data_IF_676969910580
#
_entry.id   IF_676969910580
#
_cell.length_a   1.000
_cell.length_b   1.000
_cell.length_c   1.000
_cell.angle_alpha   90.00
_cell.angle_beta   90.00
_cell.angle_gamma   90.00
#
_symmetry.space_group_name_H-M   'P 1'
#
loop_
_entity.id
_entity.type
_entity.pdbx_description
1 polymer ?
#
# COMPACT_ATOMS: atom_id res chain seq x y z
N UNK A 1 -31.05 -0.61 9.14
CA UNK A 1 -29.78 -1.45 9.77
C UNK A 1 -28.71 -1.19 8.65
N UNK A 2 -27.53 -0.46 8.87
CA UNK A 2 -26.85 -0.26 7.65
C UNK A 2 -25.61 -1.77 8.05
N UNK A 3 -24.38 -1.25 6.82
CA UNK A 3 -23.61 -1.99 6.85
C UNK A 3 -22.10 -1.66 7.76
N UNK A 4 -21.62 -2.74 8.05
CA UNK A 4 -20.46 -2.69 9.14
C UNK A 4 -19.04 -2.23 8.16
N UNK A 5 -18.12 -1.87 8.29
CA UNK A 5 -16.53 -1.79 7.46
C UNK A 5 -15.70 -2.19 8.79
N UNK A 6 -15.20 -3.08 8.51
CA UNK A 6 -14.07 -3.41 9.64
C UNK A 6 -12.56 -3.03 9.02
N UNK A 7 -11.56 -2.18 9.64
CA UNK A 7 -10.07 -1.98 9.27
C UNK A 7 -9.43 -3.17 10.27
N UNK A 8 -8.72 -3.69 9.62
CA UNK A 8 -7.51 -4.82 9.68
C UNK A 8 -6.81 -5.11 8.81
N UNK A 9 -5.16 -4.79 9.78
CA UNK A 9 -4.18 -4.58 9.31
C UNK A 9 -3.65 -5.05 7.82
N UNK A 10 -4.00 -6.36 7.84
CA UNK A 10 -3.44 -7.31 6.50
C UNK A 10 -4.40 -8.49 6.10
N UNK A 11 -4.27 -9.11 4.79
CA UNK A 11 -5.00 -9.73 4.51
C UNK A 11 -5.24 -11.25 5.72
N UNK A 12 -4.11 -11.22 6.45
CA UNK A 12 -4.21 -12.51 7.42
C UNK A 12 -5.45 -12.52 8.36
N UNK A 13 -5.12 -10.78 8.93
CA UNK A 13 -6.28 -10.54 10.06
C UNK A 13 -7.42 -10.69 9.12
N UNK A 14 -7.73 -10.36 7.98
CA UNK A 14 -9.30 -10.17 7.49
C UNK A 14 -9.33 -12.15 6.96
N UNK A 15 -8.51 -12.88 6.69
CA UNK A 15 -9.34 -14.45 6.44
C UNK A 15 -9.95 -14.65 8.50
N UNK A 16 -8.64 -14.72 8.96
CA UNK A 16 -9.33 -15.15 10.45
C UNK A 16 -10.39 -14.58 11.34
N UNK A 17 -10.97 -13.05 10.77
CA UNK A 17 -12.30 -12.31 11.25
C UNK A 17 -13.16 -13.07 10.53
N UNK A 18 -12.77 -12.94 9.30
CA UNK A 18 -13.64 -13.68 8.37
C UNK A 18 -13.99 -15.23 8.66
N UNK A 19 -13.36 -16.07 8.62
CA UNK A 19 -13.92 -17.63 9.03
C UNK A 19 -14.24 -17.54 10.62
N UNK A 20 -14.15 -17.05 11.61
CA UNK A 20 -14.69 -16.36 13.21
C UNK A 20 -16.09 -16.09 12.83
N UNK A 21 -16.05 -15.44 12.11
CA UNK A 21 -17.77 -14.47 11.92
C UNK A 21 -18.70 -15.84 11.27
N UNK A 22 -18.12 -16.48 10.57
CA UNK A 22 -18.24 -17.33 8.92
C UNK A 22 -19.07 -18.83 10.37
N UNK A 23 -18.22 -19.34 11.27
CA UNK A 23 -18.39 -19.70 12.38
C UNK A 23 -19.46 -19.55 13.31
N UNK A 24 -19.30 -18.33 14.03
CA UNK A 24 -20.11 -18.15 14.97
C UNK A 24 -21.66 -17.28 14.29
N UNK A 25 -21.48 -17.24 12.68
CA UNK A 25 -23.11 -16.65 12.22
C UNK A 25 -23.65 -18.41 11.67
N UNK A 26 -23.19 -18.85 11.32
CA UNK A 26 -23.59 -20.54 10.98
C UNK A 26 -24.97 -20.67 11.05
N UNK A 27 -26.09 -20.47 12.69
CA UNK A 27 -26.67 -20.56 12.64
C UNK A 27 -28.06 -19.51 12.03
N UNK A 28 -27.38 -18.61 12.07
CA UNK A 28 -28.03 -17.42 11.04
C UNK A 28 -27.65 -17.18 9.19
N UNK A 29 -27.27 -18.20 9.03
CA UNK A 29 -27.01 -18.36 7.58
C UNK A 29 -27.81 -17.70 6.58
N UNK A 30 -27.76 -16.84 5.62
CA UNK A 30 -28.33 -15.92 4.85
C UNK A 30 -28.87 -14.95 4.92
N UNK A 31 -28.35 -14.22 6.77
CA UNK A 31 -28.52 -12.85 7.48
C UNK A 31 -27.20 -12.04 7.11
N UNK A 32 -26.25 -12.44 6.44
CA UNK A 32 -24.99 -11.46 6.75
C UNK A 32 -24.28 -12.00 5.55
N UNK A 33 -23.45 -10.53 4.85
CA UNK A 33 -22.49 -10.93 3.21
C UNK A 33 -21.72 -10.33 3.87
N UNK A 34 -20.66 -11.64 4.10
CA UNK A 34 -19.17 -10.99 5.04
C UNK A 34 -18.52 -10.89 3.47
N UNK A 35 -17.49 -9.66 3.27
CA UNK A 35 -16.69 -9.35 2.38
C UNK A 35 -15.18 -8.62 2.36
N UNK A 36 -14.45 -10.14 1.92
CA UNK A 36 -13.54 -9.34 2.13
C UNK A 36 -12.50 -8.63 1.39
N UNK A 37 -12.19 -7.62 1.58
CA UNK A 37 -11.47 -6.57 0.36
C UNK A 37 -10.05 -6.02 0.87
N UNK A 38 -8.96 -6.12 -0.09
CA UNK A 38 -7.50 -6.09 -0.07
C UNK A 38 -6.93 -5.40 -1.59
N UNK A 39 -5.83 -4.88 -1.39
CA UNK A 39 -4.85 -4.41 -2.81
C UNK A 39 -4.47 -5.60 -3.51
N UNK A 40 -4.39 -6.47 -3.53
CA UNK A 40 -4.33 -8.23 -3.68
C UNK A 40 -5.11 -8.34 -5.07
N UNK A 41 -6.47 -8.22 -3.93
CA UNK A 41 -7.80 -9.02 -4.99
C UNK A 41 -8.11 -7.80 -6.02
N UNK A 42 -8.40 -8.49 -7.15
CA UNK A 42 -8.81 -7.41 -8.50
C UNK A 42 -10.10 -6.66 -8.00
N UNK A 43 -9.95 -5.60 -8.54
CA UNK A 43 -11.46 -4.89 -7.49
C UNK A 43 -12.74 -5.33 -8.63
N UNK A 44 -12.55 -5.76 -9.96
CA UNK A 44 -13.72 -6.73 -10.79
C UNK A 44 -13.75 -7.77 -9.86
N UNK A 45 -13.26 -8.58 -8.80
CA UNK A 45 -13.61 -9.71 -7.92
C UNK A 45 -14.31 -9.09 -6.59
N UNK A 46 -14.69 -7.99 -6.54
CA UNK A 46 -15.02 -7.08 -5.18
C UNK A 46 -15.89 -6.26 -5.76
N UNK A 47 -16.55 -6.34 -6.78
CA UNK A 47 -18.05 -6.04 -7.43
C UNK A 47 -18.86 -5.82 -6.16
N UNK A 48 -19.40 -6.54 -5.58
CA UNK A 48 -20.20 -6.97 -4.81
C UNK A 48 -20.17 -6.24 -3.16
N UNK A 49 -19.18 -5.54 -3.56
CA UNK A 49 -18.47 -4.42 -1.89
C UNK A 49 -19.75 -3.07 -2.53
N UNK A 50 -19.71 -2.69 -3.45
CA UNK A 50 -20.19 -1.47 -4.32
C UNK A 50 -22.24 -1.91 -4.02
N UNK A 51 -22.45 -3.26 -4.30
CA UNK A 51 -23.98 -3.29 -4.47
C UNK A 51 -24.62 -3.36 -2.94
N UNK A 52 -25.93 -2.65 -2.91
CA UNK A 52 -26.75 -3.14 -1.61
C UNK A 52 -26.91 -4.76 -1.55
N UNK A 53 -26.98 -4.75 -0.66
CA UNK A 53 -27.28 -6.29 0.02
C UNK A 53 -28.68 -6.48 0.11
N UNK A 54 -28.92 -7.76 -0.45
CA UNK A 54 -30.69 -7.86 -0.49
C UNK A 54 -31.29 -8.02 0.94
N UNK A 55 -32.71 -7.54 1.08
CA UNK A 55 -33.40 -7.05 2.13
C UNK A 55 -33.45 -8.24 3.06
N UNK A 56 -33.35 -7.91 3.98
CA UNK A 56 -32.77 -8.23 5.81
C UNK A 56 -31.39 -8.95 5.85
N UNK A 57 -30.53 -9.00 4.91
CA UNK A 57 -29.21 -9.05 4.69
C UNK A 57 -28.25 -8.00 4.91
N UNK A 58 -27.82 -8.43 6.34
CA UNK A 58 -26.20 -7.55 6.93
C UNK A 58 -25.18 -7.34 6.17
N UNK A 59 -24.63 -6.31 5.33
CA UNK A 59 -22.85 -6.58 4.40
C UNK A 59 -22.13 -5.94 5.80
N UNK A 60 -21.03 -6.88 5.59
CA UNK A 60 -19.82 -7.01 6.92
C UNK A 60 -18.83 -6.58 6.30
N UNK A 61 -17.88 -5.98 5.67
CA UNK A 61 -16.83 -5.53 5.08
C UNK A 61 -15.38 -5.56 5.82
N UNK A 62 -14.79 -6.27 5.31
CA UNK A 62 -13.45 -6.55 6.05
C UNK A 62 -12.52 -6.42 4.92
N UNK A 63 -11.68 -5.05 5.36
CA UNK A 63 -10.56 -4.15 4.44
C UNK A 63 -9.48 -3.83 5.59
N UNK A 64 -8.66 -3.65 4.73
CA UNK A 64 -7.40 -3.19 5.04
C UNK A 64 -7.67 -1.25 4.90
N UNK A 65 -6.26 -0.21 4.77
CA UNK A 65 -5.99 1.04 4.66
C UNK A 65 -6.47 1.32 3.07
N UNK A 66 -7.33 0.54 1.92
CA UNK A 66 -7.79 0.46 0.75
C UNK A 66 -8.90 1.19 0.96
N UNK A 67 -9.79 0.69 1.74
CA UNK A 67 -11.05 1.63 2.09
C UNK A 67 -10.95 2.85 2.83
N UNK A 68 -9.83 2.86 3.01
CA UNK A 68 -9.40 4.24 4.06
C UNK A 68 -9.29 5.68 2.92
N UNK A 69 -8.71 5.12 1.72
CA UNK A 69 -8.81 5.74 0.52
C UNK A 69 -9.30 5.54 -0.47
N UNK A 70 -9.13 4.21 -1.27
CA UNK A 70 -9.60 3.84 -2.64
C UNK A 70 -10.71 3.33 -2.94
N UNK A 71 -11.38 2.62 -1.81
CA UNK A 71 -12.63 2.55 -2.05
C UNK A 71 -14.12 3.04 -1.12
N UNK A 72 -14.85 3.40 -1.97
CA UNK A 72 -15.96 4.42 -1.32
C UNK A 72 -17.16 3.02 -0.69
N UNK A 73 -17.70 3.18 0.11
CA UNK A 73 -19.00 2.17 0.05
C UNK A 73 -20.21 2.74 0.48
N UNK A 74 -21.24 3.08 0.37
CA UNK A 74 -22.19 4.10 0.53
C UNK A 74 -22.58 3.40 1.62
N UNK A 75 -23.43 2.67 2.03
CA UNK A 75 -24.03 1.92 2.74
C UNK A 75 -23.68 1.50 4.03
N UNK A 76 -22.24 1.90 4.25
CA UNK A 76 -21.89 2.09 5.51
C UNK A 76 -22.50 2.61 6.39
N UNK A 77 -22.37 2.21 7.61
CA UNK A 77 -23.13 3.01 9.23
C UNK A 77 -22.36 2.74 10.13
N UNK A 78 -21.37 1.80 10.25
CA UNK A 78 -20.88 1.07 11.17
C UNK A 78 -19.43 1.03 10.76
N UNK A 79 -18.86 1.76 11.63
CA UNK A 79 -17.07 1.30 11.46
C UNK A 79 -16.61 0.43 12.65
N UNK A 80 -15.48 -0.57 12.39
CA UNK A 80 -14.75 -1.20 13.65
C UNK A 80 -13.11 -1.03 12.66
N UNK A 81 -12.78 -0.43 14.11
CA UNK A 81 -10.96 0.06 13.51
C UNK A 81 -10.86 -0.73 14.81
N UNK A 82 -8.99 -1.19 14.48
CA UNK A 82 -8.30 -2.13 14.85
C UNK A 82 -7.36 -1.06 15.23
N UNK A 83 -7.29 0.07 14.75
CA UNK A 83 -6.19 0.99 14.80
C UNK A 83 -4.80 1.12 14.40
N UNK A 84 -4.97 -0.40 13.52
CA UNK A 84 -3.16 -0.69 12.87
C UNK A 84 -3.65 -0.83 11.56
N UNK A 85 -2.66 -0.66 10.90
CA UNK A 85 -1.88 -0.74 9.47
C UNK A 85 -1.19 -1.69 9.11
N UNK A 86 -0.80 -2.34 8.18
CA UNK A 86 0.55 -2.82 7.57
C UNK A 86 1.33 -1.32 7.13
N UNK A 87 2.68 -0.95 7.10
CA UNK A 87 3.31 0.15 6.83
C UNK A 87 4.54 -0.44 6.41
N UNK A 88 5.40 0.52 4.87
CA UNK A 88 6.41 -0.16 4.38
C UNK A 88 7.41 0.80 5.01
N UNK A 89 8.73 0.42 6.14
CA UNK A 89 9.46 1.04 6.62
C UNK A 89 11.08 0.53 6.24
N UNK A 90 11.77 1.00 5.58
CA UNK A 90 13.34 1.25 4.84
C UNK A 90 14.15 1.58 5.96
N UNK A 91 15.32 0.58 6.18
CA UNK A 91 16.42 0.89 7.07
C UNK A 91 17.58 1.38 5.90
N UNK A 92 17.89 2.50 6.14
CA UNK A 92 19.17 3.25 5.60
C UNK A 92 20.15 2.41 5.79
N UNK A 93 20.23 1.61 6.70
CA UNK A 93 21.92 1.04 6.95
C UNK A 93 22.20 -0.08 6.36
N UNK A 94 20.69 -1.06 6.99
CA UNK A 94 20.56 -2.01 5.97
C UNK A 94 20.39 -2.40 4.69
N UNK A 95 19.97 -1.45 4.07
CA UNK A 95 19.12 -1.44 2.83
C UNK A 95 18.04 -1.87 2.66
N UNK A 96 17.61 -2.38 3.65
CA UNK A 96 16.31 -3.74 3.62
C UNK A 96 14.68 -2.43 3.87
N UNK A 97 13.46 -3.10 2.72
CA UNK A 97 12.55 -3.07 3.27
C UNK A 97 11.68 -3.69 3.98
N UNK A 98 11.25 -3.43 5.27
CA UNK A 98 10.21 -4.68 5.49
C UNK A 98 8.71 -3.70 5.61
N UNK A 99 7.89 -4.65 6.07
CA UNK A 99 6.38 -4.31 6.18
C UNK A 99 5.86 -4.66 7.54
N UNK A 100 5.86 -3.44 8.61
CA UNK A 100 5.66 -3.56 9.89
C UNK A 100 4.33 -3.18 9.84
N UNK A 101 3.43 -4.19 11.02
CA UNK A 101 2.41 -3.44 11.38
C UNK A 101 2.38 -2.86 12.83
N UNK A 102 1.76 -1.59 12.06
CA UNK A 102 2.01 -0.15 12.93
C UNK A 102 0.87 0.39 13.86
N UNK A 103 0.84 1.42 14.82
CA UNK A 103 -0.51 1.82 14.68
C UNK A 103 -0.82 3.04 13.75
N UNK A 104 -1.88 3.26 13.60
CA UNK A 104 -2.18 4.38 12.52
C UNK A 104 -2.18 5.83 13.32
N UNK A 105 -2.15 6.90 12.34
CA UNK A 105 -2.17 8.06 13.13
C UNK A 105 -3.51 8.54 13.48
N UNK A 106 -3.93 9.72 14.13
CA UNK A 106 -4.78 10.34 14.57
C UNK A 106 -5.78 10.45 13.30
N UNK A 107 -4.90 11.68 12.55
CA UNK A 107 -5.49 11.85 10.91
C UNK A 107 -6.24 10.42 10.16
N UNK A 108 -5.81 9.38 10.25
CA UNK A 108 -5.99 7.99 10.22
C UNK A 108 -7.48 7.55 10.41
N UNK A 109 -7.41 7.62 12.11
CA UNK A 109 -8.49 7.60 12.98
C UNK A 109 -9.90 8.61 12.36
N UNK A 110 -9.39 9.29 12.18
CA UNK A 110 -10.49 10.55 11.56
C UNK A 110 -11.03 10.38 10.64
N UNK A 111 -10.30 9.66 9.54
CA UNK A 111 -10.82 9.67 8.25
C UNK A 111 -11.74 8.19 7.98
N UNK A 112 -11.06 7.07 9.07
CA UNK A 112 -11.86 5.94 9.16
C UNK A 112 -12.94 6.25 10.02
N UNK A 113 -13.41 7.08 10.79
CA UNK A 113 -14.73 7.49 11.86
C UNK A 113 -15.91 8.34 10.25
N UNK A 114 -15.37 9.31 9.39
CA UNK A 114 -15.78 9.65 8.31
C UNK A 114 -16.59 8.62 7.20
N UNK A 115 -15.84 7.34 7.32
CA UNK A 115 -16.48 6.35 6.47
C UNK A 115 -18.07 5.74 6.70
N UNK A 116 -18.17 5.46 8.37
CA UNK A 116 -19.46 6.01 8.70
C UNK A 116 -20.64 6.60 8.74
N UNK A 117 -20.33 8.04 8.17
CA UNK A 117 -21.20 8.92 8.26
C UNK A 117 -21.42 9.84 6.68
N UNK A 118 -21.68 9.24 5.52
CA UNK A 118 -21.56 9.88 4.86
C UNK A 118 -22.96 10.00 4.44
N UNK A 119 -23.36 8.80 4.20
CA UNK A 119 -25.48 8.76 3.61
C UNK A 119 -25.92 9.33 4.97
N UNK A 120 -26.01 8.56 6.27
CA UNK A 120 -26.92 9.28 7.33
C UNK A 120 -25.79 8.99 8.87
N UNK A 121 -26.54 9.33 9.67
CA UNK A 121 -25.57 9.34 11.25
C UNK A 121 -25.20 8.28 11.29
N UNK A 122 -23.76 7.43 11.72
CA UNK A 122 -23.28 6.35 12.09
C UNK A 122 -22.41 6.15 13.43
N UNK A 123 -22.03 5.48 13.70
CA UNK A 123 -21.19 4.46 14.52
C UNK A 123 -19.55 4.20 14.47
N UNK A 124 -18.87 4.84 15.19
CA UNK A 124 -16.98 4.48 14.80
C UNK A 124 -16.78 3.89 15.87
N UNK A 125 -16.40 2.29 15.81
CA UNK A 125 -15.82 1.57 17.03
C UNK A 125 -14.15 1.74 17.16
N UNK A 126 -13.70 2.12 17.84
CA UNK A 126 -12.03 1.90 18.25
C UNK A 126 -11.63 0.59 18.83
N UNK A 127 -10.59 -0.29 18.51
CA UNK A 127 -10.43 -0.98 19.56
C UNK A 127 -8.95 -0.69 20.48
N UNK A 128 -9.03 0.78 20.46
CA UNK A 128 -7.73 0.64 21.39
C UNK A 128 -8.42 1.97 22.42
N UNK A 129 -7.50 1.89 23.35
CA UNK A 129 -7.71 2.92 24.45
C UNK A 129 -7.36 4.68 24.06
N UNK A 130 -8.25 5.31 25.08
CA UNK A 130 -7.90 7.17 24.84
C UNK A 130 -6.70 7.27 25.03
N UNK A 131 -6.18 6.48 26.44
CA UNK A 131 -4.53 6.66 26.52
C UNK A 131 -3.54 6.57 24.43
N UNK A 132 -3.60 5.16 24.40
CA UNK A 132 -3.20 4.77 23.07
C UNK A 132 -3.69 5.83 22.15
N UNK A 133 -4.73 6.01 21.64
CA UNK A 133 -5.17 7.17 20.93
C UNK A 133 -4.01 8.74 20.88
N UNK A 134 -4.05 9.17 22.23
CA UNK A 134 -3.25 10.21 22.25
C UNK A 134 -2.08 10.27 22.12
N UNK A 135 -1.30 8.90 22.11
CA UNK A 135 0.31 8.26 22.41
C UNK A 135 0.23 8.47 20.27
N UNK A 136 -0.84 8.01 19.57
CA UNK A 136 -0.29 8.21 18.41
C UNK A 136 0.10 9.68 17.69
N UNK A 137 0.63 9.46 16.44
CA UNK A 137 0.96 10.58 16.09
C UNK A 137 -0.31 11.43 15.15
N UNK A 138 0.15 12.36 14.84
CA UNK A 138 -1.32 13.57 14.41
C UNK A 138 -1.10 13.32 12.71
N UNK A 139 0.02 12.73 12.36
CA UNK A 139 0.14 12.33 10.93
C UNK A 139 0.87 10.98 10.72
N UNK A 140 1.18 10.33 9.40
CA UNK A 140 1.25 9.55 9.10
C UNK A 140 2.90 10.29 8.86
N UNK A 141 4.65 9.54 8.78
CA UNK A 141 5.30 10.04 8.17
C UNK A 141 5.42 10.16 7.16
N UNK A 142 5.72 10.90 6.14
CA UNK A 142 5.61 11.12 4.38
C UNK A 142 6.08 9.98 3.96
N UNK A 143 5.68 9.09 2.93
CA UNK A 143 6.71 8.30 2.30
C UNK A 143 8.02 8.58 1.62
N UNK A 144 8.43 9.50 1.45
CA UNK A 144 9.18 10.25 0.76
C UNK A 144 10.30 9.93 1.57
N UNK A 145 10.05 9.95 3.34
CA UNK A 145 10.87 9.86 4.23
C UNK A 145 11.40 8.25 4.92
N UNK A 146 10.65 7.95 3.66
CA UNK A 146 10.23 6.06 4.53
C UNK A 146 10.30 4.92 3.60
N UNK A 147 10.62 5.42 2.05
CA UNK A 147 10.69 4.07 1.18
C UNK A 147 12.03 4.62 0.51
N UNK A 148 12.43 3.44 -0.28
CA UNK A 148 13.73 3.71 -1.35
C UNK A 148 13.61 5.12 -2.17
N UNK A 149 14.62 5.85 -2.73
CA UNK A 149 14.51 6.84 -3.12
C UNK A 149 15.03 6.63 -4.63
N UNK A 150 15.13 5.63 -5.39
CA UNK A 150 16.23 5.24 -6.59
C UNK A 150 14.86 5.39 -6.91
N UNK A 151 13.66 5.34 -7.45
CA UNK A 151 12.93 5.48 -8.32
C UNK A 151 12.23 6.71 -8.45
N UNK A 152 12.43 7.73 -7.26
CA UNK A 152 12.41 9.50 -7.04
C UNK A 152 13.30 10.35 -7.54
N UNK A 153 14.65 9.92 -7.63
CA UNK A 153 15.54 10.44 -8.09
C UNK A 153 15.77 10.15 -9.44
N UNK A 154 15.52 8.78 -10.41
CA UNK A 154 15.07 8.35 -11.73
C UNK A 154 14.38 9.78 -12.25
N UNK A 155 13.20 9.70 -11.54
CA UNK A 155 12.16 10.70 -12.38
C UNK A 155 12.33 12.59 -11.20
N UNK A 156 13.03 12.72 -10.78
CA UNK A 156 13.81 14.26 -10.77
C UNK A 156 14.75 13.98 -12.16
N UNK A 157 15.73 13.60 -12.21
CA UNK A 157 16.40 13.43 -13.33
C UNK A 157 15.88 13.71 -14.86
N UNK A 158 14.88 13.16 -14.77
CA UNK A 158 13.75 13.14 -16.04
C UNK A 158 13.00 14.39 -16.18
N UNK A 159 12.57 14.94 -14.94
CA UNK A 159 12.12 16.34 -15.30
C UNK A 159 12.53 17.54 -15.11
N UNK A 160 13.82 17.41 -14.44
CA UNK A 160 15.06 18.37 -14.09
C UNK A 160 15.82 18.02 -14.10
N UNK A 161 16.71 17.85 -15.82
CA UNK A 161 18.25 17.19 -15.65
C UNK A 161 19.24 17.88 -15.41
N UNK A 162 19.09 19.30 -15.19
CA UNK A 162 20.09 20.01 -14.86
C UNK A 162 20.35 20.30 -13.56
N UNK A 163 19.60 19.71 -12.87
CA UNK A 163 19.53 19.81 -11.24
C UNK A 163 20.21 18.54 -10.90
N UNK A 164 21.11 18.63 -9.71
CA UNK A 164 21.06 17.06 -8.84
C UNK A 164 19.86 17.15 -8.29
N UNK A 165 19.93 15.46 -7.88
CA UNK A 165 18.72 14.57 -6.89
C UNK A 165 18.58 15.69 -6.07
N UNK A 166 19.93 15.85 -5.47
CA UNK A 166 19.77 16.44 -4.19
C UNK A 166 19.52 17.94 -4.01
N UNK A 167 19.82 18.47 -5.07
CA UNK A 167 18.88 20.09 -5.08
C UNK A 167 17.54 19.91 -5.01
N UNK A 168 17.27 18.99 -5.96
CA UNK A 168 15.67 18.76 -6.41
C UNK A 168 15.25 18.34 -5.12
N UNK A 169 15.35 17.14 -4.09
CA UNK A 169 14.76 17.01 -3.72
C UNK A 169 14.59 18.00 -2.07
N UNK A 170 15.78 18.50 -2.31
CA UNK A 170 16.03 19.44 -0.96
C UNK A 170 14.93 20.12 -0.44
N UNK A 171 14.20 20.83 -2.19
CA UNK A 171 12.90 21.48 -2.21
C UNK A 171 11.92 20.77 -1.66
N UNK A 172 11.79 19.49 -1.34
CA UNK A 172 10.23 19.11 -0.98
C UNK A 172 9.95 19.56 0.54
N UNK A 173 8.60 19.64 1.00
CA UNK A 173 8.15 19.82 1.77
C UNK A 173 8.34 19.27 3.03
N UNK A 174 8.76 17.79 3.14
CA UNK A 174 9.24 17.24 3.97
C UNK A 174 10.29 16.79 3.13
N UNK A 175 11.62 17.34 3.30
CA UNK A 175 13.70 16.54 2.44
C UNK A 175 13.65 15.74 2.92
N UNK A 176 14.22 14.25 1.96
CA UNK A 176 14.75 13.07 2.83
C UNK A 176 16.04 13.65 3.48
N UNK A 177 16.49 12.50 4.04
CA UNK A 177 17.93 13.15 4.74
C UNK A 177 18.70 12.96 3.25
N UNK A 178 20.06 13.87 3.46
CA UNK A 178 20.80 14.35 2.18
C UNK A 178 21.89 13.02 2.10
N UNK A 179 22.16 11.94 3.14
CA UNK A 179 22.58 10.55 2.99
C UNK A 179 22.21 9.77 2.22
N UNK A 180 20.67 9.44 2.30
CA UNK A 180 19.28 8.66 1.78
C UNK A 180 19.27 9.25 0.28
N UNK A 181 19.97 10.11 -0.36
CA UNK A 181 19.65 10.73 -1.51
C UNK A 181 20.85 10.77 -2.12
N UNK A 182 22.04 10.80 -1.94
CA UNK A 182 23.47 10.45 -2.02
C UNK A 182 23.47 9.06 -2.32
N UNK A 183 22.69 8.14 -1.21
CA UNK A 183 23.09 6.48 -1.49
C UNK A 183 22.22 6.32 -2.35
N UNK A 184 20.79 6.77 -2.59
CA UNK A 184 20.20 6.00 -3.91
C UNK A 184 21.22 6.32 -5.26
N UNK A 185 21.54 7.90 -5.35
CA UNK A 185 22.24 8.07 -6.61
C UNK A 185 23.23 7.49 -6.57
N UNK A 186 24.56 7.27 -5.81
CA UNK A 186 25.64 6.26 -5.70
C UNK A 186 24.93 4.93 -6.36
N UNK A 187 24.06 4.14 -5.66
CA UNK A 187 23.17 2.83 -6.21
C UNK A 187 22.82 2.95 -7.40
N UNK A 188 21.84 4.42 -8.23
CA UNK A 188 21.93 4.11 -9.46
C UNK A 188 22.81 4.06 -10.56
N UNK A 189 24.15 5.07 -10.27
CA UNK A 189 26.07 5.36 -10.88
C UNK A 189 25.76 3.39 -10.86
N UNK A 190 26.06 3.20 -10.01
CA UNK A 190 26.25 1.46 -9.90
C UNK A 190 25.98 0.29 -10.58
N UNK A 191 24.41 0.67 -10.89
CA UNK A 191 23.63 -0.41 -11.62
C UNK A 191 23.90 0.50 -13.06
N UNK A 192 24.87 1.43 -13.63
CA UNK A 192 24.59 2.56 -14.83
C UNK A 192 23.19 2.77 -15.27
N UNK A 193 22.69 3.36 -14.59
CA UNK A 193 21.12 4.07 -15.02
C UNK A 193 21.44 5.56 -14.65
N UNK A 194 22.34 5.86 -14.05
CA UNK A 194 22.86 7.13 -14.21
C UNK A 194 24.37 6.93 -13.80
N UNK A 195 25.14 7.94 -15.10
CA UNK A 195 26.51 8.49 -15.09
C UNK A 195 26.88 9.12 -13.88
N UNK A 196 28.07 9.25 -13.86
CA UNK A 196 29.02 9.65 -12.79
C UNK A 196 28.69 11.19 -12.61
N UNK A 197 28.11 12.14 -13.52
CA UNK A 197 27.65 13.36 -13.63
C UNK A 197 26.40 13.63 -13.14
N UNK A 198 25.76 12.21 -12.43
CA UNK A 198 24.67 11.98 -12.02
C UNK A 198 23.26 12.52 -13.57
N UNK A 199 23.63 12.13 -14.82
CA UNK A 199 22.87 12.20 -16.14
C UNK A 199 22.71 10.65 -16.24
N UNK A 200 20.93 10.46 -17.01
CA UNK A 200 20.54 9.50 -17.52
C UNK A 200 21.41 8.90 -18.69
N UNK A 201 21.85 7.88 -18.44
CA UNK A 201 22.75 6.77 -19.99
C UNK A 201 21.20 5.94 -20.25
N UNK A 202 21.83 6.12 -21.52
CA UNK A 202 20.97 5.39 -22.48
C UNK A 202 19.81 4.20 -22.05
N UNK A 203 20.53 3.75 -21.15
CA UNK A 203 20.64 2.52 -20.27
C UNK A 203 18.96 2.85 -19.22
N UNK A 204 19.43 4.07 -18.26
CA UNK A 204 18.85 4.86 -17.42
C UNK A 204 17.32 5.40 -17.92
N UNK A 205 17.74 5.97 -19.86
CA UNK A 205 16.15 6.45 -20.25
C UNK A 205 15.03 5.21 -20.72
N UNK A 206 15.68 3.78 -21.10
CA UNK A 206 14.90 2.77 -21.26
C UNK A 206 14.58 1.87 -19.55
N UNK A 207 14.82 2.32 -18.54
CA UNK A 207 14.57 1.91 -17.33
C UNK A 207 13.33 2.75 -16.78
N UNK A 208 13.57 3.61 -16.94
CA UNK A 208 12.93 5.38 -16.55
C UNK A 208 11.60 4.10 -17.31
N UNK A 209 11.67 4.25 -18.01
CA UNK A 209 10.10 4.00 -19.72
C UNK A 209 9.33 2.63 -19.12
N UNK A 210 10.33 2.00 -17.63
CA UNK A 210 9.10 0.45 -17.08
C UNK A 210 8.82 1.10 -15.77
N UNK A 211 7.86 1.35 -15.33
CA UNK A 211 7.04 1.60 -14.49
C UNK A 211 7.53 0.56 -12.78
N UNK A 212 8.68 0.28 -12.88
CA UNK A 212 8.96 -0.81 -11.65
C UNK A 212 10.18 -0.10 -10.64
N UNK A 213 10.66 -1.47 -9.58
CA UNK A 213 12.60 -0.55 -9.23
C UNK A 213 13.16 -0.41 -10.25
N UNK A 214 13.85 0.32 -10.33
CA UNK A 214 15.09 0.94 -11.11
C UNK A 214 16.33 -0.49 -11.71
N UNK A 215 16.47 -1.93 -10.62
CA UNK A 215 17.19 -2.48 -10.96
C UNK A 215 16.12 -3.95 -11.64
N UNK A 216 14.90 -3.77 -11.30
CA UNK A 216 14.33 -4.83 -12.25
C UNK A 216 14.33 -4.28 -12.85
N UNK A 217 13.79 -2.82 -13.88
CA UNK A 217 13.72 -2.36 -15.04
C UNK A 217 14.76 -2.50 -15.63
N UNK A 218 16.17 -2.56 -15.03
CA UNK A 218 17.23 -2.77 -15.44
C UNK A 218 17.58 -4.32 -16.04
N UNK A 219 17.29 -5.23 -15.10
CA UNK A 219 16.98 -6.70 -15.69
C UNK A 219 15.82 -6.74 -16.73
N UNK A 220 15.13 -6.42 -17.39
CA UNK A 220 13.76 -6.62 -18.16
C UNK A 220 14.30 -5.76 -19.54
N UNK A 221 15.18 -4.43 -19.10
CA UNK A 221 15.79 -4.34 -20.47
C UNK A 221 16.64 -5.21 -20.65
N UNK A 222 17.97 -5.45 -20.51
CA UNK A 222 18.67 -6.67 -20.36
C UNK A 222 17.75 -7.84 -21.11
N UNK A 223 17.31 -8.41 -20.36
CA UNK A 223 16.62 -9.60 -21.14
C UNK A 223 15.89 -9.38 -22.18
N UNK A 224 15.26 -8.40 -22.57
CA UNK A 224 15.39 -7.98 -24.40
C UNK A 224 16.28 -7.98 -24.93
N UNK A 225 17.46 -7.75 -24.54
CA UNK A 225 18.59 -7.64 -25.60
C UNK A 225 19.18 -9.19 -25.62
N UNK A 226 19.50 -10.40 -24.05
CA UNK A 226 19.49 -11.16 -24.48
C UNK A 226 18.32 -12.74 -24.65
N UNK A 227 17.91 -11.91 -25.39
CA UNK A 227 16.44 -13.01 -25.64
C UNK A 227 15.61 -13.78 -24.70
N UNK A 228 15.68 -13.81 -23.21
CA UNK A 228 15.37 -14.05 -22.41
C UNK A 228 13.98 -13.55 -21.92
N UNK A 229 12.76 -12.51 -22.47
CA UNK A 229 12.10 -12.12 -21.77
C UNK A 229 11.06 -12.25 -21.18
N UNK A 230 10.30 -13.24 -21.57
CA UNK A 230 8.90 -14.36 -20.87
C UNK A 230 9.47 -14.80 -19.10
N UNK A 231 10.52 -15.82 -19.35
CA UNK A 231 10.81 -16.15 -17.74
C UNK A 231 11.85 -15.15 -17.22
N UNK A 232 12.46 -13.74 -17.43
CA UNK A 232 12.47 -12.80 -16.88
C UNK A 232 11.50 -11.93 -15.95
N UNK A 233 10.10 -11.76 -16.50
CA UNK A 233 9.25 -11.32 -16.40
C UNK A 233 8.46 -12.34 -15.73
N UNK A 234 8.35 -13.54 -15.23
CA UNK A 234 7.74 -14.08 -14.22
C UNK A 234 8.60 -14.04 -13.00
N UNK A 235 9.98 -14.07 -13.41
CA UNK A 235 10.87 -13.76 -12.18
C UNK A 235 10.43 -12.37 -11.31
N UNK A 236 10.50 -11.20 -12.56
CA UNK A 236 10.22 -9.90 -11.93
C UNK A 236 8.62 -10.11 -11.29
N UNK A 237 7.75 -10.43 -11.82
CA UNK A 237 6.54 -10.67 -11.76
C UNK A 237 5.93 -11.14 -9.82
N UNK A 238 7.21 -12.15 -9.55
CA UNK A 238 7.27 -12.69 -8.85
C UNK A 238 7.94 -12.18 -7.44
N UNK A 239 8.82 -11.24 -7.67
CA UNK A 239 9.78 -10.15 -6.53
C UNK A 239 8.43 -8.73 -6.44
N UNK A 240 7.91 -8.61 -7.14
CA UNK A 240 6.65 -7.84 -7.05
C UNK A 240 5.78 -7.57 -6.58
N UNK A 241 4.81 -8.95 -6.85
CA UNK A 241 3.83 -9.36 -6.03
C UNK A 241 4.08 -11.00 -5.89
N UNK A 242 4.34 -11.49 -4.50
CA UNK A 242 4.53 -13.00 -4.46
C UNK A 242 3.02 -13.44 -5.29
N UNK A 243 3.09 -14.23 -6.59
CA UNK A 243 2.43 -15.14 -7.25
C UNK A 243 1.58 -16.27 -6.59
N UNK A 244 2.38 -16.55 -5.30
CA UNK A 244 1.73 -17.88 -4.18
C UNK A 244 1.52 -17.23 -3.48
N UNK A 245 -0.28 -17.53 -3.84
CA UNK A 245 -1.30 -17.54 -3.06
C UNK A 245 -1.02 -17.96 -1.31
N UNK A 246 0.09 -18.04 -0.49
CA UNK A 246 0.66 -18.21 0.52
C UNK A 246 -0.96 -18.76 1.33
N UNK A 247 -1.14 -20.13 1.24
CA UNK A 247 -2.04 -21.15 1.96
C UNK A 247 -3.60 -19.89 1.40
N UNK A 248 -3.48 -19.01 0.77
CA UNK A 248 -4.58 -18.05 0.41
C UNK A 248 -5.53 -18.52 -0.04
N UNK A 249 -5.74 -19.88 -0.76
CA UNK A 249 -7.08 -20.36 -1.35
C UNK A 249 -6.97 -21.72 -1.37
N UNK A 250 -6.47 -22.51 0.26
CA UNK A 250 -7.17 -23.82 0.59
C UNK A 250 -7.93 -23.09 2.10
#
# INVERSE_FOLDING_TARGET
VGGILCFLPGWQEIRRVQESLQEQLAHSSGQHLILPVHSNVPLTNQQAIFERPPPGVRKIVLATNIAETSVTIDDIVHVVDTGMHKEQRYDLRTKVSCLETTWVSKSNVTQRRGRAGRCQPGFSYHLFSREQHQAMSSFQVAEILRTPLENLVVQAKIHTPEMTALEFLSQALESPERRAILDAVRFLQEIKVLDENEELTLLGERVASVSTDPSLGKAIVLASIYRCLHPLLVIVACLTKDPFLGGVMN
#
